data_IF_415603078242
#
_entry.id   IF_415603078242
#
_cell.length_a   1.000
_cell.length_b   1.000
_cell.length_c   1.000
_cell.angle_alpha   90.00
_cell.angle_beta   90.00
_cell.angle_gamma   90.00
#
_symmetry.space_group_name_H-M   'P 1'
#
loop_
_entity.id
_entity.type
_entity.pdbx_description
1 polymer ?
#
# COMPACT_ATOMS: atom_id res chain seq x y z
N UNK A 1 18.99 63.90 -14.92
CA UNK A 1 17.05 63.65 -14.18
C UNK A 1 17.13 62.59 -14.76
N UNK A 2 17.06 62.12 -16.20
CA UNK A 2 16.73 60.50 -16.79
C UNK A 2 17.67 59.57 -16.46
N UNK A 3 18.84 59.59 -16.12
CA UNK A 3 19.72 58.90 -15.76
C UNK A 3 19.62 58.37 -14.24
N UNK A 4 18.89 58.76 -13.73
CA UNK A 4 18.70 58.52 -12.02
C UNK A 4 17.28 57.85 -12.02
N UNK A 5 16.44 57.70 -13.00
CA UNK A 5 15.13 57.00 -13.14
C UNK A 5 15.50 55.43 -13.45
N UNK A 6 16.54 55.56 -14.56
CA UNK A 6 17.21 54.47 -15.57
C UNK A 6 17.59 53.56 -14.33
N UNK A 7 18.59 54.11 -13.09
CA UNK A 7 19.36 53.20 -12.53
C UNK A 7 18.34 52.60 -11.39
N UNK A 8 17.41 53.62 -11.00
CA UNK A 8 16.23 53.21 -10.11
C UNK A 8 15.22 51.38 -10.73
N UNK A 9 14.94 51.50 -11.82
CA UNK A 9 14.41 50.80 -12.71
C UNK A 9 15.17 49.45 -12.26
N UNK A 10 16.98 49.48 -13.02
CA UNK A 10 17.57 48.58 -12.55
C UNK A 10 17.97 47.58 -11.26
N UNK A 11 18.20 48.66 -10.01
CA UNK A 11 17.94 48.40 -8.30
C UNK A 11 16.25 47.61 -8.54
N UNK A 12 15.84 47.84 -8.61
CA UNK A 12 14.61 47.07 -8.46
C UNK A 12 14.67 46.09 -8.98
N UNK A 13 14.78 45.42 -9.79
CA UNK A 13 15.22 44.21 -10.75
C UNK A 13 15.73 42.96 -9.63
N UNK A 14 16.47 42.97 -8.82
CA UNK A 14 17.27 42.47 -8.00
C UNK A 14 16.43 42.16 -6.77
N UNK A 15 15.32 42.60 -6.94
CA UNK A 15 14.44 41.88 -5.33
C UNK A 15 14.53 40.20 -5.28
N UNK A 16 14.90 39.40 -4.83
CA UNK A 16 14.67 37.95 -4.02
C UNK A 16 13.43 37.95 -4.58
N UNK A 17 13.05 36.75 -5.31
CA UNK A 17 11.94 36.61 -5.11
C UNK A 17 11.57 36.13 -3.79
N UNK A 18 10.46 36.15 -3.70
CA UNK A 18 9.83 35.90 -2.45
C UNK A 18 9.26 34.58 -2.99
N UNK A 19 9.74 33.25 -2.18
CA UNK A 19 9.15 32.30 -2.93
C UNK A 19 7.39 32.29 -2.30
N UNK A 20 6.94 32.15 -3.37
CA UNK A 20 5.84 31.73 -3.45
C UNK A 20 5.19 31.04 -1.58
N UNK A 21 4.27 31.80 -0.92
CA UNK A 21 3.79 31.42 0.11
C UNK A 21 3.31 29.93 -0.24
N UNK A 22 3.79 28.70 -0.03
CA UNK A 22 3.75 27.58 -0.33
C UNK A 22 2.64 27.41 0.72
N UNK A 23 1.31 27.09 0.54
CA UNK A 23 0.47 26.42 0.98
C UNK A 23 0.68 25.02 1.29
N UNK A 24 0.76 24.40 2.29
CA UNK A 24 0.81 22.92 2.35
C UNK A 24 -0.35 22.56 2.74
N UNK A 25 -0.99 21.94 1.91
CA UNK A 25 -2.43 20.95 1.71
C UNK A 25 -2.47 20.04 2.70
N UNK A 26 -2.97 19.77 3.59
CA UNK A 26 -2.77 18.35 3.81
C UNK A 26 -3.52 17.42 3.03
N UNK A 27 -3.09 16.40 2.27
CA UNK A 27 -4.11 15.29 1.59
C UNK A 27 -3.99 14.23 2.08
N UNK A 28 -5.63 14.03 2.67
CA UNK A 28 -5.69 12.70 3.37
C UNK A 28 -5.59 11.87 2.21
N UNK A 29 -4.56 10.80 2.50
CA UNK A 29 -4.37 9.96 1.67
C UNK A 29 -5.57 8.24 1.85
N UNK A 30 -5.91 8.35 0.59
CA UNK A 30 -7.06 6.96 0.96
C UNK A 30 -6.61 6.19 1.05
N UNK A 31 -7.14 5.45 2.37
CA UNK A 31 -6.69 4.27 2.53
C UNK A 31 -7.10 3.15 1.82
N UNK A 32 -6.47 2.55 0.67
CA UNK A 32 -6.96 1.54 0.18
C UNK A 32 -7.22 0.06 1.11
N UNK A 33 -8.17 -0.22 0.71
CA UNK A 33 -8.69 -1.86 1.53
C UNK A 33 -7.52 -2.53 0.65
N UNK A 34 -7.80 -3.74 1.30
CA UNK A 34 -6.74 -4.76 0.92
C UNK A 34 -7.58 -6.08 -0.23
N UNK A 35 -6.45 -6.09 -0.87
CA UNK A 35 -7.31 -6.90 -2.27
C UNK A 35 -8.44 -7.91 -1.40
N UNK A 36 -9.53 -8.31 -2.26
CA UNK A 36 -10.76 -9.40 -1.75
C UNK A 36 -10.03 -10.68 -1.29
N UNK A 37 -9.02 -10.90 -1.88
CA UNK A 37 -9.07 -12.63 -2.64
C UNK A 37 -7.69 -13.06 -1.00
N UNK A 38 -7.25 -11.73 -0.20
CA UNK A 38 -6.35 -11.91 0.97
C UNK A 38 -7.14 -11.82 1.87
N UNK A 39 -8.73 -11.91 2.39
CA UNK A 39 -9.12 -11.63 3.39
C UNK A 39 -10.55 -12.55 2.97
N UNK A 40 -10.29 -13.35 2.15
CA UNK A 40 -11.26 -14.29 1.31
C UNK A 40 -11.51 -15.22 2.24
N UNK A 41 -12.85 -16.02 2.28
CA UNK A 41 -12.80 -17.64 3.23
C UNK A 41 -12.12 -18.28 2.32
N UNK A 42 -11.18 -18.95 2.78
CA UNK A 42 -10.51 -20.05 2.06
C UNK A 42 -11.73 -21.58 2.26
N UNK A 43 -11.39 -22.23 0.76
CA UNK A 43 -12.19 -23.32 0.82
C UNK A 43 -11.12 -24.39 1.43
N UNK A 44 -11.59 -25.29 2.67
CA UNK A 44 -11.29 -25.92 3.34
C UNK A 44 -11.79 -27.68 2.94
N UNK A 45 -10.67 -28.62 2.04
CA UNK A 45 -11.42 -30.12 1.90
C UNK A 45 -12.18 -30.50 3.37
N UNK A 46 -13.29 -30.79 3.16
CA UNK A 46 -13.72 -32.10 4.25
C UNK A 46 -13.93 -33.13 4.21
N UNK A 47 -13.52 -33.80 5.56
CA UNK A 47 -12.93 -35.40 5.44
C UNK A 47 -13.99 -36.32 4.83
N UNK A 48 -14.14 -37.57 4.07
CA UNK A 48 -15.06 -38.35 3.68
C UNK A 48 -15.50 -39.08 5.04
N UNK A 49 -16.76 -39.58 5.20
CA UNK A 49 -17.52 -40.51 5.67
C UNK A 49 -16.64 -41.71 6.17
N UNK A 50 -16.06 -42.55 5.23
CA UNK A 50 -15.73 -43.80 4.71
C UNK A 50 -14.67 -43.62 4.60
N UNK A 51 -13.57 -42.77 5.16
CA UNK A 51 -12.48 -42.35 4.95
C UNK A 51 -11.42 -43.35 5.62
N UNK A 52 -10.39 -43.82 4.33
CA UNK A 52 -9.15 -45.01 4.73
C UNK A 52 -8.06 -44.14 5.05
N UNK A 53 -7.22 -44.85 6.17
CA UNK A 53 -5.82 -44.47 6.56
C UNK A 53 -5.23 -43.55 5.22
N UNK A 54 -5.20 -44.68 4.24
CA UNK A 54 -4.33 -43.47 3.06
C UNK A 54 -4.90 -42.72 2.22
N UNK A 55 -6.53 -42.39 2.72
CA UNK A 55 -7.24 -40.72 1.99
C UNK A 55 -6.92 -40.26 2.91
N UNK A 56 -6.64 -40.26 4.51
CA UNK A 56 -5.95 -39.17 6.08
C UNK A 56 -5.16 -39.04 4.98
N UNK A 57 -3.86 -39.94 4.74
CA UNK A 57 -2.99 -38.85 4.46
C UNK A 57 -2.60 -38.38 3.12
N UNK A 58 -3.88 -37.99 2.12
CA UNK A 58 -3.90 -37.52 1.27
C UNK A 58 -4.74 -35.73 1.51
N UNK A 59 -5.70 -36.51 2.35
CA UNK A 59 -6.41 -35.03 2.96
C UNK A 59 -5.83 -34.09 3.91
N UNK A 60 -4.60 -35.02 4.61
CA UNK A 60 -3.66 -34.29 5.52
C UNK A 60 -2.78 -33.04 4.27
N UNK A 61 -1.80 -33.77 3.55
CA UNK A 61 -1.22 -32.86 2.30
C UNK A 61 -2.18 -32.09 1.79
N UNK A 62 -3.33 -32.09 1.23
CA UNK A 62 -3.70 -30.99 1.22
C UNK A 62 -4.38 -29.59 2.20
N UNK A 63 -4.70 -30.58 3.19
CA UNK A 63 -4.70 -29.90 4.58
C UNK A 63 -3.77 -28.83 4.72
N UNK A 64 -1.66 -29.33 4.60
CA UNK A 64 -1.00 -28.25 4.68
C UNK A 64 -1.09 -27.58 3.41
N UNK A 65 -0.82 -27.93 2.33
CA UNK A 65 -1.23 -26.69 1.30
C UNK A 65 -2.10 -25.66 1.62
N UNK A 66 -2.95 -25.75 1.81
CA UNK A 66 -4.08 -24.79 2.08
C UNK A 66 -3.21 -23.61 3.35
N UNK A 67 -2.98 -24.19 4.19
CA UNK A 67 -2.41 -23.08 5.67
C UNK A 67 -0.98 -22.76 4.98
N UNK A 68 -0.35 -23.45 4.10
CA UNK A 68 0.55 -23.04 3.47
C UNK A 68 0.50 -21.87 2.79
N UNK A 69 -0.99 -21.77 1.60
CA UNK A 69 -1.12 -20.51 1.39
C UNK A 69 -1.77 -19.90 1.92
N UNK A 70 -2.27 -20.00 3.44
CA UNK A 70 -2.80 -18.89 4.14
C UNK A 70 -1.45 -18.11 4.71
N UNK A 71 -0.44 -19.03 5.35
CA UNK A 71 0.47 -18.30 5.79
C UNK A 71 1.32 -17.28 4.82
N UNK A 72 1.09 -17.35 3.65
CA UNK A 72 1.84 -16.79 2.37
C UNK A 72 0.64 -15.41 2.38
N UNK A 73 -0.52 -15.56 2.27
CA UNK A 73 -1.57 -13.96 2.25
C UNK A 73 -1.65 -13.29 3.75
N UNK A 74 -1.55 -13.97 4.78
CA UNK A 74 -0.72 -13.40 6.16
C UNK A 74 0.04 -12.47 6.04
N UNK A 75 1.31 -13.00 5.27
CA UNK A 75 2.60 -12.29 5.24
C UNK A 75 2.42 -10.80 4.49
N UNK A 76 1.58 -11.42 3.02
CA UNK A 76 1.28 -10.19 2.16
C UNK A 76 0.15 -9.43 2.87
N UNK A 77 -0.64 -9.49 4.00
CA UNK A 77 -1.32 -8.57 4.52
C UNK A 77 -0.66 -7.67 5.90
N UNK A 78 0.63 -8.19 6.18
CA UNK A 78 1.42 -7.57 7.53
C UNK A 78 2.08 -6.51 6.19
N UNK A 79 2.58 -7.07 4.89
CA UNK A 79 2.96 -6.48 4.28
C UNK A 79 2.67 -5.14 3.81
N UNK A 80 1.58 -5.06 3.28
CA UNK A 80 0.50 -4.43 2.81
C UNK A 80 0.28 -3.02 4.31
N UNK A 81 -0.10 -3.61 5.37
CA UNK A 81 -0.34 -3.11 6.56
C UNK A 81 0.81 -2.16 7.10
N UNK A 82 2.14 -2.43 6.72
CA UNK A 82 3.78 -2.03 7.19
C UNK A 82 3.46 -0.84 6.56
N UNK A 83 2.82 -0.74 5.21
CA UNK A 83 3.53 0.29 4.21
C UNK A 83 2.23 1.28 4.24
N UNK A 84 0.93 1.26 4.71
CA UNK A 84 -0.21 2.13 5.27
C UNK A 84 -0.18 3.07 6.23
#
# INVERSE_FOLDING_TARGET
MLLLLFLQMLLTGCVTQQKPLVEYRTVKQPKLNLPAELTSQIDVPAPSQDMTFGDSVSLNAELYGALGQCNIDRAAIRKIESTR
#
